data_IF_349782930856
#
_entry.id   IF_349782930856
#
_cell.length_a   1.000
_cell.length_b   1.000
_cell.length_c   1.000
_cell.angle_alpha   90.00
_cell.angle_beta   90.00
_cell.angle_gamma   90.00
#
_symmetry.space_group_name_H-M   'P 1'
#
loop_
_entity.id
_entity.type
_entity.pdbx_description
1 polymer ?
#
# COMPACT_ATOMS: atom_id res chain seq x y z
N UNK A 1 -41.76 -11.65 -34.10
CA UNK A 1 -41.66 -10.51 -32.70
C UNK A 1 -42.23 -9.53 -33.19
N UNK A 2 -42.82 -8.89 -32.08
CA UNK A 2 -44.78 -8.20 -32.61
C UNK A 2 -43.76 -6.84 -32.18
N UNK A 3 -44.11 -5.66 -33.30
CA UNK A 3 -43.34 -4.00 -33.36
C UNK A 3 -43.37 -3.52 -32.27
N UNK A 4 -44.89 -3.74 -31.75
CA UNK A 4 -44.74 -2.78 -30.50
C UNK A 4 -44.20 -3.51 -29.40
N UNK A 5 -43.36 -4.46 -29.09
CA UNK A 5 -42.37 -5.12 -28.12
C UNK A 5 -41.31 -4.59 -28.49
N UNK A 6 -40.56 -4.37 -29.44
CA UNK A 6 -39.35 -3.63 -29.59
C UNK A 6 -39.34 -2.32 -29.67
N UNK A 7 -40.55 -1.46 -29.87
CA UNK A 7 -40.45 0.22 -29.20
C UNK A 7 -40.69 0.21 -28.11
N UNK A 8 -40.83 -0.87 -27.10
CA UNK A 8 -41.06 -1.12 -25.69
C UNK A 8 -39.68 -1.11 -25.63
N UNK A 9 -38.90 -1.99 -25.26
CA UNK A 9 -37.28 -2.33 -25.36
C UNK A 9 -36.54 -1.55 -25.74
N UNK A 10 -37.04 -0.36 -26.75
CA UNK A 10 -35.87 0.99 -27.06
C UNK A 10 -36.46 1.72 -26.23
N UNK A 11 -37.99 1.95 -25.85
CA UNK A 11 -37.76 3.14 -24.95
C UNK A 11 -37.41 3.39 -23.42
N UNK A 12 -37.30 1.84 -23.06
CA UNK A 12 -36.51 1.23 -21.80
C UNK A 12 -35.31 1.20 -21.93
N UNK A 13 -34.57 0.96 -23.11
CA UNK A 13 -33.10 1.05 -22.87
C UNK A 13 -32.45 2.50 -23.35
N UNK A 14 -33.35 3.86 -23.49
CA UNK A 14 -33.40 5.06 -23.93
C UNK A 14 -33.71 5.99 -22.46
N UNK A 15 -34.20 5.43 -21.72
CA UNK A 15 -34.61 5.86 -20.42
C UNK A 15 -33.56 5.19 -19.59
N UNK A 16 -33.07 4.08 -19.83
CA UNK A 16 -31.65 3.66 -18.27
C UNK A 16 -30.78 4.16 -18.99
N UNK A 17 -30.39 4.79 -20.00
CA UNK A 17 -29.47 5.57 -20.80
C UNK A 17 -29.45 7.07 -20.34
N UNK A 18 -31.05 7.54 -19.63
CA UNK A 18 -30.71 8.43 -19.61
C UNK A 18 -30.94 8.52 -17.92
N UNK A 19 -31.08 7.51 -17.49
CA UNK A 19 -30.82 7.52 -15.98
C UNK A 19 -29.34 6.77 -15.47
N UNK A 20 -28.08 6.60 -16.67
CA UNK A 20 -26.81 7.01 -16.01
C UNK A 20 -27.20 7.67 -15.25
N UNK A 21 -26.60 8.38 -14.04
CA UNK A 21 -26.31 9.84 -13.83
C UNK A 21 -24.92 10.38 -14.27
N UNK A 22 -25.61 11.24 -15.36
CA UNK A 22 -24.48 11.86 -16.56
C UNK A 22 -23.59 12.37 -15.12
N UNK A 23 -22.14 11.53 -15.23
CA UNK A 23 -20.83 11.87 -14.43
C UNK A 23 -20.44 13.75 -15.44
N UNK A 24 -21.33 14.33 -15.32
CA UNK A 24 -20.68 15.36 -16.15
C UNK A 24 -20.21 16.05 -14.81
N UNK A 25 -18.72 16.51 -16.13
CA UNK A 25 -17.55 17.22 -14.80
C UNK A 25 -18.69 18.50 -14.30
N UNK A 26 -18.49 17.84 -13.10
CA UNK A 26 -19.20 18.86 -12.05
C UNK A 26 -18.78 19.94 -12.00
N UNK A 27 -18.75 21.11 -11.69
CA UNK A 27 -18.55 22.53 -11.38
C UNK A 27 -17.00 22.65 -10.39
N UNK A 28 -17.23 21.34 -9.73
CA UNK A 28 -16.44 20.99 -8.49
C UNK A 28 -15.07 20.20 -8.55
N UNK A 29 -14.81 20.11 -10.04
CA UNK A 29 -13.60 19.58 -10.73
C UNK A 29 -12.39 20.71 -10.52
N UNK A 30 -12.83 21.83 -10.85
CA UNK A 30 -12.12 22.99 -10.92
C UNK A 30 -11.75 23.28 -9.34
N UNK A 31 -12.34 23.12 -8.43
CA UNK A 31 -12.20 23.39 -7.09
C UNK A 31 -10.66 22.24 -6.47
N UNK A 32 -10.97 21.04 -6.53
CA UNK A 32 -10.55 20.06 -6.30
C UNK A 32 -8.99 19.97 -7.53
N UNK A 33 -9.38 20.28 -8.76
CA UNK A 33 -8.10 20.56 -9.50
C UNK A 33 -6.88 21.77 -8.76
N UNK A 34 -7.61 23.09 -8.74
CA UNK A 34 -7.19 24.50 -8.31
C UNK A 34 -6.37 23.96 -6.15
N UNK A 35 -7.43 23.25 -5.53
CA UNK A 35 -6.13 22.37 -4.41
C UNK A 35 -5.77 22.11 -4.47
N UNK A 36 -5.24 20.86 -5.45
CA UNK A 36 -3.63 20.51 -5.54
C UNK A 36 -2.78 21.17 -5.91
N UNK A 37 -3.30 22.11 -6.99
CA UNK A 37 -2.15 23.47 -7.60
C UNK A 37 -1.98 24.12 -6.25
N UNK A 38 -2.56 24.26 -5.45
CA UNK A 38 -2.03 25.23 -4.24
C UNK A 38 -1.49 24.20 -3.16
N UNK A 39 -1.85 23.11 -3.01
CA UNK A 39 -1.05 22.44 -1.93
C UNK A 39 0.38 22.29 -2.67
N UNK A 40 0.56 21.69 -3.94
CA UNK A 40 1.90 22.02 -4.68
C UNK A 40 2.95 23.18 -4.29
N UNK A 41 2.07 24.44 -4.70
CA UNK A 41 2.74 25.78 -4.28
C UNK A 41 3.01 26.41 -3.26
N UNK A 42 2.32 25.23 -2.33
CA UNK A 42 2.94 25.77 -1.04
C UNK A 42 4.01 24.88 -0.61
N UNK A 43 4.01 23.50 -0.91
CA UNK A 43 5.34 22.64 -0.79
C UNK A 43 6.67 23.05 -1.35
N UNK A 44 6.65 23.29 -2.91
CA UNK A 44 7.94 24.25 -3.19
C UNK A 44 8.34 25.04 -2.79
N UNK A 45 7.65 25.48 -2.07
CA UNK A 45 8.33 27.25 -1.12
C UNK A 45 8.35 26.25 0.08
N UNK A 46 7.78 25.73 0.94
CA UNK A 46 7.91 25.88 2.39
C UNK A 46 9.13 24.49 2.57
N UNK A 47 8.76 23.36 1.50
CA UNK A 47 10.39 22.46 1.22
C UNK A 47 11.08 22.68 0.32
N UNK A 48 11.24 23.76 -0.03
CA UNK A 48 12.09 24.24 -0.96
C UNK A 48 12.61 23.05 -1.98
N UNK A 49 12.03 23.16 -3.50
CA UNK A 49 12.11 21.92 -4.66
C UNK A 49 11.58 22.86 -5.94
N UNK A 50 12.33 22.42 -7.39
CA UNK A 50 11.86 22.84 -8.53
C UNK A 50 10.72 22.15 -8.96
N UNK A 51 10.30 22.34 -10.06
CA UNK A 51 9.21 21.82 -10.87
C UNK A 51 9.93 19.70 -11.30
N UNK A 52 9.59 19.07 -11.02
CA UNK A 52 9.91 18.01 -11.59
C UNK A 52 11.24 16.94 -10.67
N UNK A 53 11.03 17.84 -9.28
CA UNK A 53 12.20 17.43 -8.65
C UNK A 53 12.05 15.85 -8.64
N UNK A 54 13.32 15.27 -8.04
CA UNK A 54 12.79 13.51 -8.37
C UNK A 54 13.69 13.27 -6.82
N UNK A 55 13.60 14.27 -5.88
CA UNK A 55 14.09 14.53 -4.46
C UNK A 55 13.17 14.47 -3.77
N UNK A 56 11.89 14.50 -3.80
CA UNK A 56 10.66 14.79 -3.56
C UNK A 56 9.66 13.84 -3.74
N UNK A 57 8.79 13.96 -2.88
CA UNK A 57 7.48 12.52 -2.83
C UNK A 57 6.19 13.61 -2.29
N UNK A 58 5.25 13.17 -2.99
CA UNK A 58 4.19 13.54 -2.36
C UNK A 58 3.17 11.95 -2.20
N UNK A 59 2.40 12.06 -1.33
CA UNK A 59 1.84 11.05 -0.56
C UNK A 59 0.36 11.63 -0.27
N UNK A 60 -0.86 11.43 -1.06
CA UNK A 60 -1.65 11.64 -0.14
C UNK A 60 -2.55 10.75 -0.74
N UNK A 61 -4.48 10.95 -0.13
CA UNK A 61 -5.38 9.38 -0.49
C UNK A 61 -6.11 9.96 -1.29
N UNK A 62 -5.97 10.96 -2.00
CA UNK A 62 -6.72 11.55 -3.30
C UNK A 62 -6.88 10.82 -4.42
N UNK A 63 -8.10 10.88 -4.78
CA UNK A 63 -8.65 9.38 -5.43
C UNK A 63 -9.28 8.53 -4.78
N UNK A 64 -8.81 8.21 -3.77
CA UNK A 64 -9.52 7.27 -2.31
C UNK A 64 -10.68 8.03 -1.51
N UNK A 65 -10.83 9.41 -1.24
CA UNK A 65 -11.55 10.32 -0.32
C UNK A 65 -12.29 10.63 -1.61
N UNK A 66 -13.64 10.60 -0.76
CA UNK A 66 -14.81 11.16 -1.43
C UNK A 66 -15.24 12.75 -0.44
N UNK A 67 -15.20 13.48 -1.01
CA UNK A 67 -15.24 15.14 -0.18
C UNK A 67 -16.39 15.58 -0.75
N UNK A 68 -17.65 15.95 0.13
CA UNK A 68 -19.18 16.52 -0.27
C UNK A 68 -19.70 15.52 -1.83
N UNK A 69 -19.66 14.16 -1.70
CA UNK A 69 -20.04 13.50 -3.01
C UNK A 69 -19.45 13.42 -3.72
N UNK A 70 -18.44 14.21 -4.25
CA UNK A 70 -16.67 14.39 -5.12
C UNK A 70 -15.98 13.55 -4.75
N UNK A 71 -15.56 12.99 -5.98
CA UNK A 71 -14.38 12.18 -5.57
C UNK A 71 -13.03 13.18 -6.24
N UNK A 72 -11.66 12.73 -5.73
CA UNK A 72 -10.80 13.98 -5.74
C UNK A 72 -9.14 13.54 -6.30
N UNK A 73 -9.82 12.28 -7.85
CA UNK A 73 -8.49 12.40 -8.57
C UNK A 73 -7.95 13.80 -9.26
N UNK A 74 -9.19 15.09 -9.35
CA UNK A 74 -8.50 16.11 -9.55
C UNK A 74 -7.32 17.02 -9.15
N UNK A 75 -7.71 16.51 -7.50
CA UNK A 75 -6.21 17.03 -6.96
C UNK A 75 -5.06 16.60 -7.52
N UNK A 76 -4.75 15.06 -7.70
CA UNK A 76 -3.80 14.71 -8.33
C UNK A 76 -3.16 15.73 -10.07
N UNK A 77 -4.19 15.58 -10.90
CA UNK A 77 -3.83 16.34 -12.08
C UNK A 77 -3.37 18.16 -11.11
N UNK A 78 -3.53 18.39 -10.24
CA UNK A 78 -3.19 19.78 -9.65
C UNK A 78 -1.90 20.13 -9.27
N UNK A 79 -1.52 18.83 -8.64
CA UNK A 79 -0.63 18.57 -7.72
C UNK A 79 0.78 18.81 -8.89
N UNK A 80 0.42 17.18 -9.89
CA UNK A 80 1.44 16.74 -11.04
C UNK A 80 1.43 18.31 -11.96
N UNK A 81 0.25 19.30 -12.39
CA UNK A 81 0.35 20.47 -12.97
C UNK A 81 1.88 21.59 -12.62
N UNK A 82 1.72 21.97 -10.81
CA UNK A 82 2.40 22.86 -10.50
C UNK A 82 3.95 22.00 -10.46
N UNK A 83 3.73 20.74 -9.63
CA UNK A 83 5.22 20.71 -9.19
C UNK A 83 5.95 19.43 -9.99
N UNK A 84 5.15 19.15 -11.17
CA UNK A 84 6.17 18.14 -11.52
C UNK A 84 5.73 16.35 -11.53
N UNK A 85 5.54 16.11 -9.98
CA UNK A 85 5.61 15.25 -9.80
C UNK A 85 4.58 14.30 -9.88
N UNK A 86 5.14 12.90 -10.08
CA UNK A 86 3.62 11.81 -10.55
C UNK A 86 4.32 10.61 -10.39
N UNK A 87 2.99 9.65 -10.39
CA UNK A 87 3.33 8.20 -10.53
C UNK A 87 3.90 7.38 -11.66
N UNK A 88 4.21 8.44 -12.52
CA UNK A 88 4.86 7.83 -13.77
C UNK A 88 6.76 7.80 -13.30
N UNK A 89 6.86 8.87 -12.68
CA UNK A 89 8.51 9.28 -11.90
C UNK A 89 8.52 8.72 -10.66
N UNK A 90 7.76 7.92 -10.13
CA UNK A 90 7.91 6.79 -8.87
C UNK A 90 7.61 8.27 -7.83
N UNK A 91 7.09 9.59 -7.75
CA UNK A 91 7.47 10.77 -7.41
C UNK A 91 5.87 11.48 -6.33
N UNK A 92 4.86 10.70 -6.58
CA UNK A 92 3.83 10.49 -6.46
C UNK A 92 2.94 9.34 -5.74
N UNK A 93 2.25 9.08 -4.95
CA UNK A 93 1.73 8.11 -4.58
C UNK A 93 0.38 8.05 -3.94
N UNK A 94 -0.78 7.24 -4.28
CA UNK A 94 -1.82 7.65 -3.75
C UNK A 94 -2.11 6.38 -2.70
N UNK A 95 -2.47 6.80 -1.44
CA UNK A 95 -2.63 5.97 -0.39
C UNK A 95 -4.10 5.48 0.06
N UNK A 96 -3.98 4.52 0.01
CA UNK A 96 -5.48 3.92 0.19
C UNK A 96 -5.98 4.34 1.72
N UNK A 97 -7.40 4.97 1.23
CA UNK A 97 -8.28 5.08 2.60
C UNK A 97 -9.38 4.59 2.31
N UNK A 98 -10.34 4.83 3.78
CA UNK A 98 -11.80 4.78 3.54
C UNK A 98 -12.15 6.24 2.98
N UNK A 99 -13.47 5.80 1.82
CA UNK A 99 -14.02 7.21 1.24
C UNK A 99 -14.19 8.09 2.13
N UNK A 100 -15.24 8.06 3.10
CA UNK A 100 -15.53 8.89 4.13
C UNK A 100 -14.85 9.38 4.94
N UNK A 101 -12.79 9.25 5.01
CA UNK A 101 -12.09 10.04 5.78
C UNK A 101 -11.79 11.50 5.19
N UNK A 102 -11.16 11.90 6.17
CA UNK A 102 -10.30 13.70 5.35
C UNK A 102 -9.19 13.23 4.62
N UNK A 103 -9.44 14.41 3.72
CA UNK A 103 -8.73 14.73 2.60
C UNK A 103 -7.17 15.17 3.05
N UNK A 104 -5.76 14.94 2.45
CA UNK A 104 -4.68 15.41 3.22
C UNK A 104 -3.93 15.14 2.27
N UNK A 105 -2.26 15.57 2.36
CA UNK A 105 -1.72 15.89 1.42
C UNK A 105 -0.09 15.89 2.16
N UNK A 106 0.89 15.17 1.86
CA UNK A 106 2.12 14.83 2.57
C UNK A 106 3.51 15.03 1.78
N UNK A 107 3.94 16.16 1.36
CA UNK A 107 5.36 16.28 0.53
C UNK A 107 6.50 16.07 1.60
N UNK A 108 7.43 15.41 0.76
CA UNK A 108 8.90 14.86 1.78
C UNK A 108 9.90 15.40 0.83
N UNK A 109 10.50 15.75 0.88
CA UNK A 109 12.25 16.54 0.29
C UNK A 109 13.41 15.43 1.00
N UNK A 110 13.66 14.48 0.36
CA UNK A 110 14.54 13.46 0.91
C UNK A 110 15.66 14.24 1.32
N UNK A 111 16.12 15.13 0.57
CA UNK A 111 17.91 15.74 0.27
C UNK A 111 18.16 16.52 2.04
N UNK A 112 16.53 17.67 2.17
CA UNK A 112 16.74 18.14 3.38
C UNK A 112 16.28 17.27 4.54
N UNK A 113 15.57 15.83 4.13
CA UNK A 113 14.81 15.54 5.20
C UNK A 113 13.58 16.24 5.58
N UNK A 114 12.96 17.29 5.11
CA UNK A 114 11.86 17.91 5.73
C UNK A 114 10.28 17.74 4.87
N UNK A 115 9.34 17.02 5.82
CA UNK A 115 8.01 17.30 5.45
C UNK A 115 6.99 18.30 5.59
N UNK A 116 6.28 18.65 4.28
CA UNK A 116 5.13 19.50 4.90
C UNK A 116 3.87 18.34 4.65
N UNK A 117 2.98 18.71 5.65
CA UNK A 117 1.61 18.10 5.99
C UNK A 117 0.86 19.21 5.74
N UNK A 118 -0.48 18.82 4.94
CA UNK A 118 -1.36 20.04 4.66
C UNK A 118 -3.23 19.13 4.48
N UNK A 119 -3.99 19.70 5.10
CA UNK A 119 -5.23 19.06 5.61
C UNK A 119 -6.05 19.80 4.97
N UNK A 120 -7.11 20.39 3.80
CA UNK A 120 -7.63 21.13 3.92
C UNK A 120 -8.75 22.18 4.54
N UNK A 121 -9.26 23.09 4.34
CA UNK A 121 -10.33 23.26 4.97
C UNK A 121 -11.91 23.04 4.82
N UNK A 122 -12.58 22.46 5.66
CA UNK A 122 -13.90 22.24 5.50
C UNK A 122 -14.74 23.12 4.89
N UNK A 123 -14.56 24.40 4.85
CA UNK A 123 -15.45 25.28 4.24
C UNK A 123 -14.68 26.02 2.73
N UNK A 124 -13.59 25.12 2.89
CA UNK A 124 -13.04 25.53 1.05
C UNK A 124 -13.86 25.05 0.21
N UNK A 125 -14.38 23.60 0.22
CA UNK A 125 -15.14 23.23 -0.75
C UNK A 125 -16.94 24.05 -0.83
N UNK A 126 -16.87 24.55 -0.17
CA UNK A 126 -18.22 25.54 -0.56
C UNK A 126 -17.73 26.93 -1.03
N UNK A 127 -17.23 27.48 -1.17
CA UNK A 127 -16.63 28.29 -2.35
C UNK A 127 -17.14 28.53 -3.72
N UNK A 128 -17.20 29.76 -4.11
CA UNK A 128 -17.90 29.79 -5.85
C UNK A 128 -16.49 29.77 -6.47
N UNK A 129 -16.50 29.44 -7.67
CA UNK A 129 -15.18 29.46 -8.69
C UNK A 129 -14.67 30.80 -7.94
N UNK A 130 -15.45 31.75 -8.30
CA UNK A 130 -14.71 33.39 -8.39
C UNK A 130 -13.76 33.37 -7.06
N UNK A 131 -14.56 32.70 -5.95
CA UNK A 131 -13.80 32.89 -4.94
C UNK A 131 -12.76 32.22 -4.80
N UNK A 132 -12.43 30.93 -4.98
CA UNK A 132 -11.37 30.45 -5.27
C UNK A 132 -10.12 30.92 -6.22
N UNK A 133 -10.67 31.32 -7.71
CA UNK A 133 -9.66 31.84 -7.98
C UNK A 133 -9.02 33.08 -7.85
N UNK A 134 -9.54 33.64 -6.34
CA UNK A 134 -8.89 34.59 -5.58
C UNK A 134 -8.15 34.68 -4.89
N UNK A 135 -8.35 33.38 -4.28
CA UNK A 135 -7.98 32.81 -2.66
C UNK A 135 -6.12 32.75 -2.93
N UNK A 136 -5.72 33.13 -1.71
CA UNK A 136 -4.17 32.82 -1.44
C UNK A 136 -4.16 31.49 -0.85
N UNK A 137 -3.08 30.21 -1.22
CA UNK A 137 -3.12 28.88 -1.96
C UNK A 137 -3.24 28.90 0.36
N UNK A 138 -2.73 29.14 1.15
CA UNK A 138 -2.51 29.33 2.54
C UNK A 138 -4.21 29.54 2.98
N UNK A 139 -5.50 29.67 1.98
CA UNK A 139 -6.32 30.15 3.17
C UNK A 139 -7.12 29.11 2.66
N UNK A 140 -6.49 28.14 1.81
CA UNK A 140 -7.63 26.66 1.37
C UNK A 140 -7.15 25.67 2.62
N UNK A 141 -6.22 25.68 3.09
CA UNK A 141 -5.82 25.01 4.27
C UNK A 141 -5.88 25.07 5.77
N UNK A 142 -6.77 24.17 6.40
CA UNK A 142 -6.72 24.19 7.73
C UNK A 142 -5.31 24.13 8.71
N UNK A 143 -4.44 23.47 7.86
CA UNK A 143 -3.30 22.66 8.46
C UNK A 143 -2.41 22.72 7.57
N UNK A 144 -1.41 23.54 7.93
CA UNK A 144 0.21 24.00 7.05
C UNK A 144 1.50 24.06 7.98
N UNK A 145 2.26 22.39 7.94
CA UNK A 145 2.96 22.02 9.18
C UNK A 145 3.79 21.26 8.29
N UNK A 146 5.54 22.50 8.94
CA UNK A 146 6.61 21.71 8.41
C UNK A 146 7.19 20.87 9.41
N UNK A 147 7.45 19.20 9.00
CA UNK A 147 7.98 18.62 10.23
C UNK A 147 9.22 18.19 9.58
N UNK A 148 9.99 17.47 10.77
CA UNK A 148 10.65 16.85 10.17
C UNK A 148 10.36 15.47 9.75
N UNK A 149 10.95 14.70 8.72
CA UNK A 149 10.20 13.62 7.77
C UNK A 149 11.31 12.09 8.10
N UNK A 150 12.76 12.81 7.98
CA UNK A 150 13.68 11.80 8.08
C UNK A 150 13.80 10.88 9.50
N UNK A 151 13.70 9.44 9.53
CA UNK A 151 13.86 8.93 10.55
C UNK A 151 15.49 8.87 11.04
N UNK A 152 16.38 9.30 10.59
CA UNK A 152 18.08 8.86 10.87
C UNK A 152 17.93 10.90 11.72
N UNK A 153 17.85 11.70 11.22
CA UNK A 153 17.41 12.97 11.72
C UNK A 153 16.55 12.42 12.84
N UNK A 154 15.50 12.26 13.23
CA UNK A 154 14.26 11.81 14.12
C UNK A 154 15.41 11.51 15.55
N UNK A 155 16.57 10.42 15.15
CA UNK A 155 17.25 9.27 15.90
C UNK A 155 17.94 10.60 16.44
N UNK A 156 18.46 11.56 16.07
CA UNK A 156 19.27 12.46 16.42
C UNK A 156 18.87 13.76 17.14
N UNK A 157 17.56 14.22 16.93
CA UNK A 157 16.86 14.65 17.10
C UNK A 157 15.13 13.72 17.86
N UNK A 158 15.48 13.87 18.76
CA UNK A 158 14.38 12.56 19.47
C UNK A 158 12.88 13.82 19.77
N UNK A 159 13.28 15.02 20.16
CA UNK A 159 12.35 16.08 20.46
C UNK A 159 11.65 16.38 19.01
N UNK A 160 13.01 16.73 17.68
CA UNK A 160 11.92 17.09 16.70
C UNK A 160 10.65 15.71 16.38
N UNK A 161 11.16 14.61 16.37
CA UNK A 161 10.72 13.16 15.66
C UNK A 161 9.39 13.35 16.86
N UNK A 162 9.23 13.39 18.40
CA UNK A 162 7.87 13.43 18.79
C UNK A 162 7.21 14.94 18.30
N UNK A 163 7.74 16.00 18.00
CA UNK A 163 7.01 17.24 17.71
C UNK A 163 6.29 16.86 16.31
N UNK A 164 6.84 16.19 15.14
CA UNK A 164 6.56 15.11 14.06
C UNK A 164 5.17 14.33 14.39
N UNK A 165 5.38 13.69 15.19
CA UNK A 165 3.95 12.58 15.27
C UNK A 165 3.24 13.53 16.07
N UNK A 166 3.66 14.24 16.72
CA UNK A 166 2.41 15.00 17.36
C UNK A 166 1.78 15.81 16.14
N UNK A 167 2.16 16.48 15.54
CA UNK A 167 1.43 17.47 14.22
C UNK A 167 0.91 16.60 13.42
N UNK A 168 1.77 15.38 12.72
CA UNK A 168 1.20 14.30 12.09
C UNK A 168 -0.16 13.24 12.48
N UNK A 169 -0.38 12.96 13.86
CA UNK A 169 -1.18 12.38 14.95
C UNK A 169 -1.39 11.16 14.13
N UNK A 170 -2.61 10.75 14.28
CA UNK A 170 -3.08 9.36 13.57
C UNK A 170 -2.27 8.76 12.54
N UNK A 171 -2.26 9.45 11.55
CA UNK A 171 -1.87 9.06 10.01
C UNK A 171 -0.07 9.22 10.01
N UNK A 172 0.82 9.85 11.01
CA UNK A 172 2.61 9.74 11.18
C UNK A 172 2.67 8.51 10.73
N UNK A 173 2.40 6.81 10.95
CA UNK A 173 2.82 6.09 10.98
C UNK A 173 2.82 5.30 9.40
N UNK A 174 1.55 5.97 8.65
CA UNK A 174 1.38 5.90 7.03
C UNK A 174 2.04 6.74 6.46
N UNK A 175 2.13 7.86 6.59
CA UNK A 175 3.48 9.21 5.76
C UNK A 175 4.87 8.91 5.98
N UNK A 176 5.38 8.62 7.62
CA UNK A 176 6.34 8.57 7.54
C UNK A 176 7.25 7.15 7.63
N UNK A 177 6.49 6.26 7.18
CA UNK A 177 6.92 4.85 6.85
C UNK A 177 6.85 5.07 5.44
N UNK A 178 5.94 5.63 4.58
CA UNK A 178 6.08 4.99 3.29
C UNK A 178 6.84 6.29 2.88
N UNK A 179 7.10 7.45 3.14
CA UNK A 179 8.07 8.61 2.37
C UNK A 179 9.44 8.29 3.05
N UNK A 180 10.04 7.57 4.03
CA UNK A 180 10.59 6.98 4.36
C UNK A 180 11.36 6.07 3.47
N UNK A 181 10.54 4.88 3.26
CA UNK A 181 10.82 3.92 2.13
C UNK A 181 11.09 4.19 0.94
N UNK A 182 10.40 5.29 0.54
CA UNK A 182 10.66 5.50 -0.78
C UNK A 182 12.03 6.08 -0.67
N UNK A 183 12.61 7.24 -0.04
CA UNK A 183 13.96 8.04 0.39
C UNK A 183 14.87 6.98 0.16
N UNK A 184 14.59 5.62 1.01
CA UNK A 184 15.90 4.51 1.43
C UNK A 184 15.50 3.41 0.09
N UNK A 185 15.13 3.60 -1.06
CA UNK A 185 15.06 2.92 -1.97
C UNK A 185 14.45 1.96 -2.43
N UNK A 186 12.77 2.10 -1.42
CA UNK A 186 11.56 0.58 -2.00
C UNK A 186 11.51 1.44 -3.22
N UNK A 187 11.60 -0.17 -4.02
CA UNK A 187 11.06 -0.07 -5.63
C UNK A 187 9.89 0.18 -5.56
N UNK A 188 9.31 0.51 -6.96
CA UNK A 188 7.95 0.92 -7.47
C UNK A 188 6.67 0.17 -7.30
N UNK A 189 7.11 -1.42 -7.37
CA UNK A 189 6.24 -2.65 -6.89
C UNK A 189 6.05 -2.46 -5.55
N UNK A 190 6.96 -2.46 -4.94
CA UNK A 190 6.61 -2.53 -3.33
C UNK A 190 6.17 -1.09 -2.57
N UNK A 191 6.62 0.32 -3.13
CA UNK A 191 6.07 1.09 -3.17
C UNK A 191 4.84 1.35 -3.06
N UNK A 192 3.91 0.72 -4.10
CA UNK A 192 2.47 0.55 -4.65
C UNK A 192 1.72 -0.42 -3.72
N UNK A 193 2.69 -1.60 -3.26
CA UNK A 193 1.66 -2.23 -2.69
C UNK A 193 1.71 -2.09 -1.05
N UNK A 194 3.02 -1.04 -0.59
CA UNK A 194 2.34 -0.60 0.53
C UNK A 194 1.35 0.51 0.63
N UNK A 195 1.23 1.16 -0.41
CA UNK A 195 0.25 2.23 -0.47
C UNK A 195 -1.22 1.36 -0.59
N UNK A 196 -1.65 0.08 -1.12
CA UNK A 196 -2.69 0.18 -0.56
C UNK A 196 -3.12 -0.55 0.67
N UNK A 197 -1.40 -1.23 1.11
CA UNK A 197 -1.74 -1.46 2.37
C UNK A 197 -1.92 0.22 3.18
N UNK A 198 -2.11 0.99 3.36
CA UNK A 198 -2.06 2.44 3.68
C UNK A 198 -0.74 2.72 4.36
N UNK A 199 -0.06 1.82 5.27
CA UNK A 199 1.29 2.41 5.55
C UNK A 199 2.62 1.08 5.27
N UNK A 200 3.13 1.59 5.63
CA UNK A 200 5.00 0.52 5.42
C UNK A 200 5.14 0.04 6.81
N UNK A 201 5.22 -1.54 7.22
CA UNK A 201 5.54 -1.85 8.15
C UNK A 201 6.58 -2.83 8.13
N UNK A 202 7.60 -3.86 8.70
CA UNK A 202 7.96 -4.88 8.56
C UNK A 202 7.25 -6.02 8.08
N UNK A 203 5.81 -6.24 8.60
CA UNK A 203 4.62 -6.81 8.00
C UNK A 203 4.63 -7.40 6.24
N UNK A 204 4.98 -6.20 6.12
CA UNK A 204 4.78 -5.83 4.30
C UNK A 204 5.58 -6.03 3.53
N UNK A 205 7.25 -5.95 4.45
CA UNK A 205 8.45 -5.79 4.11
C UNK A 205 8.60 -7.00 3.60
N UNK A 206 8.23 -8.18 4.71
CA UNK A 206 8.51 -9.69 4.68
C UNK A 206 7.34 -10.15 3.70
N UNK A 207 6.37 -9.82 3.65
CA UNK A 207 5.52 -10.80 2.09
C UNK A 207 6.57 -9.95 0.61
N UNK A 208 7.11 -9.03 0.83
CA UNK A 208 8.17 -8.81 -0.62
C UNK A 208 8.74 -9.11 -0.28
N UNK A 209 9.71 -9.91 0.23
CA UNK A 209 10.88 -10.77 0.81
C UNK A 209 10.20 -12.12 0.12
N UNK A 210 9.51 -12.36 0.76
CA UNK A 210 9.22 -13.66 0.65
C UNK A 210 8.45 -14.33 -0.93
N UNK A 211 8.22 -12.95 -1.93
CA UNK A 211 7.91 -13.13 -3.07
C UNK A 211 8.60 -13.00 -4.16
N UNK A 212 10.11 -12.09 -3.82
CA UNK A 212 10.96 -12.67 -4.41
C UNK A 212 12.16 -13.64 -3.65
N UNK A 213 11.44 -13.69 -2.72
CA UNK A 213 12.92 -15.49 -2.64
C UNK A 213 12.07 -16.61 -3.30
N UNK A 214 10.35 -16.94 -3.17
CA UNK A 214 9.92 -17.80 -4.14
C UNK A 214 10.10 -17.41 -5.72
N UNK A 215 10.03 -16.04 -6.62
CA UNK A 215 10.21 -15.61 -7.35
C UNK A 215 11.44 -16.51 -7.78
N UNK A 216 12.49 -16.26 -7.22
CA UNK A 216 14.22 -16.90 -7.68
C UNK A 216 14.22 -18.33 -7.07
N UNK A 217 13.35 -19.36 -6.49
CA UNK A 217 13.75 -20.18 -6.36
C UNK A 217 12.58 -21.47 -7.03
N UNK A 218 11.87 -20.30 -7.00
CA UNK A 218 10.40 -21.47 -7.70
C UNK A 218 9.75 -20.50 -9.08
N UNK A 219 11.28 -20.26 -10.03
CA UNK A 219 10.33 -19.57 -11.42
C UNK A 219 9.20 -20.27 -11.86
N UNK A 220 8.13 -18.92 -11.90
CA UNK A 220 6.81 -19.78 -13.18
C UNK A 220 7.75 -19.53 -14.49
N UNK A 221 7.08 -20.76 -15.18
CA UNK A 221 6.95 -20.57 -16.72
C UNK A 221 5.33 -20.58 -17.28
N UNK A 222 5.54 -20.72 -18.22
CA UNK A 222 4.32 -20.43 -19.02
C UNK A 222 2.96 -21.40 -18.68
N UNK A 223 3.36 -22.18 -17.72
CA UNK A 223 2.28 -23.57 -17.94
C UNK A 223 2.42 -23.85 -16.09
N UNK A 224 3.01 -22.93 -15.54
CA UNK A 224 2.91 -23.18 -13.89
C UNK A 224 2.37 -21.71 -13.16
N UNK A 225 1.59 -21.93 -12.00
CA UNK A 225 1.15 -20.76 -11.53
C UNK A 225 1.50 -20.83 -9.60
N UNK A 226 1.66 -19.82 -9.13
CA UNK A 226 1.80 -19.82 -8.02
C UNK A 226 0.83 -20.10 -7.16
N UNK A 227 0.35 -21.09 -6.05
CA UNK A 227 -0.41 -21.19 -4.86
C UNK A 227 -0.55 -20.51 -3.45
N UNK A 228 -0.75 -19.87 -2.78
CA UNK A 228 -0.08 -19.23 -1.83
C UNK A 228 -1.32 -20.06 -0.44
N UNK A 229 -0.66 -20.70 0.31
CA UNK A 229 -1.26 -20.89 2.08
C UNK A 229 -0.90 -19.57 2.90
N UNK A 230 -1.49 -19.00 3.28
CA UNK A 230 -0.99 -18.02 4.77
C UNK A 230 -1.09 -18.19 5.90
N UNK A 231 -0.04 -18.88 6.45
CA UNK A 231 -0.21 -19.36 7.86
C UNK A 231 1.29 -19.23 8.54
N UNK A 232 0.82 -18.53 9.71
CA UNK A 232 -0.20 -17.45 10.25
C UNK A 232 -0.53 -16.14 9.65
N UNK A 233 -1.55 -15.48 9.75
CA UNK A 233 -1.71 -14.33 8.72
C UNK A 233 -1.07 -13.00 9.61
N UNK A 234 -0.71 -12.00 8.39
CA UNK A 234 -0.38 -11.05 8.69
C UNK A 234 -0.62 -10.05 7.65
N UNK A 235 0.62 -8.50 7.29
CA UNK A 235 0.19 -8.03 6.91
C UNK A 235 0.96 -8.36 5.30
N UNK A 236 1.87 -9.34 5.12
CA UNK A 236 2.29 -10.10 4.04
C UNK A 236 1.39 -10.39 2.85
N UNK A 237 0.30 -10.61 3.14
CA UNK A 237 -0.74 -11.04 2.07
C UNK A 237 -1.16 -9.00 1.49
N UNK A 238 -1.37 -8.46 2.04
CA UNK A 238 -1.47 -7.57 0.76
C UNK A 238 -0.35 -7.03 -0.27
N UNK A 239 0.94 -7.92 -0.38
CA UNK A 239 1.82 -7.66 -1.49
C UNK A 239 1.15 -8.53 -2.26
N UNK A 240 0.67 -10.11 -2.18
CA UNK A 240 0.46 -10.88 -2.79
C UNK A 240 -0.59 -10.48 -3.83
N UNK A 241 -2.07 -9.77 -3.06
CA UNK A 241 -2.70 -8.76 -4.01
C UNK A 241 -2.59 -7.78 -5.02
N UNK A 242 -0.79 -7.29 -5.19
CA UNK A 242 -0.18 -6.37 -5.55
C UNK A 242 0.60 -6.87 -7.04
N UNK A 243 1.44 -7.80 -6.46
CA UNK A 243 2.75 -8.45 -7.28
C UNK A 243 2.01 -9.55 -8.14
N UNK A 244 1.04 -10.30 -7.39
CA UNK A 244 0.84 -11.76 -8.10
C UNK A 244 -0.85 -11.73 -8.47
N UNK A 245 -1.60 -10.51 -8.50
CA UNK A 245 -2.97 -10.46 -8.77
C UNK A 245 -3.76 -11.32 -8.01
N UNK A 246 -3.24 -11.94 -6.67
CA UNK A 246 -4.09 -12.78 -5.77
C UNK A 246 -4.76 -12.14 -5.13
N UNK A 247 -5.87 -11.79 -5.48
CA UNK A 247 -7.04 -10.94 -4.51
C UNK A 247 -8.22 -12.00 -3.98
N UNK A 248 -8.26 -12.10 -2.93
CA UNK A 248 -9.68 -12.77 -2.25
C UNK A 248 -10.59 -13.02 -3.08
N UNK A 249 -11.15 -11.98 -3.86
CA UNK A 249 -12.06 -12.02 -4.76
C UNK A 249 -12.28 -12.84 -6.32
N UNK A 250 -10.87 -12.98 -6.03
CA UNK A 250 -10.16 -13.66 -7.42
C UNK A 250 -9.85 -15.25 -6.77
N UNK A 251 -9.95 -15.34 -5.98
CA UNK A 251 -9.85 -16.73 -4.90
C UNK A 251 -8.44 -16.95 -4.52
N UNK A 252 -7.59 -16.15 -4.82
CA UNK A 252 -6.23 -15.41 -4.33
C UNK A 252 -6.00 -15.74 -2.81
N UNK A 253 -4.68 -16.08 -2.01
CA UNK A 253 -4.58 -16.60 -0.82
C UNK A 253 -5.13 -17.27 -0.15
N UNK A 254 -4.66 -18.72 0.40
CA UNK A 254 -5.82 -19.69 0.93
C UNK A 254 -5.10 -19.38 2.67
N UNK A 255 -6.02 -19.22 3.51
CA UNK A 255 -5.65 -19.22 5.23
C UNK A 255 -6.74 -20.33 5.68
N UNK A 256 -5.87 -20.94 6.79
CA UNK A 256 -6.57 -22.04 7.49
C UNK A 256 -7.00 -20.98 8.79
N UNK A 257 -8.37 -21.70 8.99
CA UNK A 257 -8.83 -20.70 10.01
C UNK A 257 -8.75 -22.08 11.69
N UNK A 258 -8.34 -22.99 11.77
CA UNK A 258 -7.98 -23.74 12.84
C UNK A 258 -6.50 -23.60 13.53
N UNK A 259 -5.24 -23.18 12.19
CA UNK A 259 -4.00 -22.43 12.77
C UNK A 259 -4.10 -21.77 14.22
N UNK A 260 -3.67 -22.28 14.85
CA UNK A 260 -2.99 -21.33 16.65
C UNK A 260 -2.04 -21.12 16.53
N UNK A 261 -1.51 -20.23 17.81
CA UNK A 261 -0.41 -19.63 18.27
C UNK A 261 0.15 -20.37 19.07
N UNK A 262 -0.57 -21.52 19.20
CA UNK A 262 0.51 -23.01 19.61
C UNK A 262 1.29 -23.57 19.07
N UNK A 263 0.18 -23.75 17.39
CA UNK A 263 1.30 -24.14 16.22
C UNK A 263 2.37 -23.43 15.47
N UNK A 264 1.96 -22.13 15.82
CA UNK A 264 3.01 -21.58 15.40
C UNK A 264 4.38 -21.46 16.15
N UNK A 265 4.11 -21.81 18.08
CA UNK A 265 4.87 -21.77 18.66
C UNK A 265 5.89 -23.08 18.21
N UNK A 266 5.23 -24.05 18.38
CA UNK A 266 5.71 -25.31 18.34
C UNK A 266 7.05 -25.22 16.95
N UNK A 267 5.96 -24.81 15.65
CA UNK A 267 6.71 -24.73 14.57
C UNK A 267 8.21 -24.17 14.92
N UNK A 268 7.98 -22.73 15.54
CA UNK A 268 9.46 -21.78 15.22
C UNK A 268 10.35 -22.59 16.16
N UNK A 269 10.09 -23.28 17.63
CA UNK A 269 10.88 -23.74 18.26
C UNK A 269 11.69 -25.65 17.45
N UNK A 270 10.55 -25.94 16.68
CA UNK A 270 11.42 -27.36 15.83
C UNK A 270 12.14 -26.57 14.91
N UNK A 271 12.03 -25.74 14.02
CA UNK A 271 11.97 -24.86 12.97
C UNK A 271 13.33 -24.00 13.36
N UNK A 272 13.61 -23.57 14.35
CA UNK A 272 13.79 -22.36 14.65
C UNK A 272 14.17 -21.01 14.20
N UNK A 273 12.75 -20.99 13.18
CA UNK A 273 12.35 -19.70 12.56
C UNK A 273 11.05 -19.91 12.91
N UNK A 274 10.11 -18.79 12.68
CA UNK A 274 8.60 -18.35 12.46
C UNK A 274 8.08 -18.45 11.53
N UNK A 275 7.30 -19.49 11.27
CA UNK A 275 6.47 -19.97 10.11
C UNK A 275 5.69 -18.95 9.03
N UNK A 276 5.66 -18.81 7.66
CA UNK A 276 5.53 -17.49 7.00
C UNK A 276 4.73 -17.70 6.04
N UNK A 277 4.26 -19.45 5.64
CA UNK A 277 3.38 -19.76 4.63
C UNK A 277 4.08 -20.80 4.10
N UNK A 278 3.04 -21.45 3.26
CA UNK A 278 3.23 -22.52 2.37
C UNK A 278 3.11 -21.86 0.69
N UNK A 279 4.17 -22.20 0.15
CA UNK A 279 3.89 -21.49 -1.61
C UNK A 279 4.34 -22.76 -2.69
N UNK A 280 3.66 -23.16 -3.56
CA UNK A 280 3.24 -24.09 -4.33
C UNK A 280 3.41 -23.10 -6.05
N UNK A 281 4.33 -23.76 -6.59
CA UNK A 281 4.56 -24.09 -7.90
C UNK A 281 3.21 -24.92 -8.36
N UNK A 282 2.29 -24.68 -8.66
CA UNK A 282 1.33 -25.51 -9.55
C UNK A 282 1.31 -26.07 -11.18
N UNK A 283 1.34 -27.04 -11.42
CA UNK A 283 1.80 -27.07 -12.97
C UNK A 283 -0.24 -28.06 -13.09
N UNK A 284 -0.73 -26.87 -13.98
CA UNK A 284 -2.38 -27.83 -13.93
C UNK A 284 -2.92 -28.58 -14.74
N UNK A 285 -1.60 -28.75 -16.02
CA UNK A 285 -1.86 -29.90 -17.03
C UNK A 285 -1.38 -31.20 -16.58
N UNK A 286 -0.42 -31.26 -15.50
CA UNK A 286 0.16 -32.36 -15.23
C UNK A 286 -0.59 -32.83 -13.31
N UNK A 287 -1.44 -31.70 -12.95
CA UNK A 287 -1.94 -31.61 -11.43
C UNK A 287 -1.20 -32.32 -10.51
N UNK A 288 0.18 -31.77 -10.67
CA UNK A 288 1.25 -32.27 -9.99
C UNK A 288 1.77 -30.13 -9.87
N UNK A 289 2.89 -30.44 -8.26
CA UNK A 289 3.53 -29.02 -8.38
C UNK A 289 4.77 -29.61 -7.17
N UNK A 290 5.58 -28.40 -6.77
CA UNK A 290 6.38 -28.65 -5.68
C UNK A 290 5.74 -27.11 -4.84
N UNK A 291 5.85 -27.83 -3.81
CA UNK A 291 5.56 -26.60 -2.20
C UNK A 291 6.84 -26.69 -1.37
N UNK A 292 6.47 -25.38 -0.97
CA UNK A 292 7.46 -24.96 0.10
C UNK A 292 7.01 -24.08 1.24
N UNK A 293 7.63 -25.08 2.46
CA UNK A 293 6.70 -24.11 3.70
C UNK A 293 8.24 -23.38 4.14
N UNK A 294 8.14 -21.95 4.31
CA UNK A 294 8.49 -21.01 4.53
C UNK A 294 9.12 -20.24 5.73
N UNK A 295 10.09 -20.12 6.80
CA UNK A 295 10.14 -19.40 7.61
C UNK A 295 10.83 -18.12 7.45
N UNK A 296 10.03 -16.89 8.68
CA UNK A 296 10.56 -15.65 8.12
C UNK A 296 11.11 -15.40 9.83
N UNK A 297 12.16 -14.48 9.85
CA UNK A 297 12.80 -13.41 11.02
C UNK A 297 12.71 -12.16 9.97
N UNK A 298 12.34 -11.63 11.51
CA UNK A 298 12.44 -9.90 11.23
C UNK A 298 14.09 -9.77 12.16
N UNK A 299 13.73 -8.17 11.18
CA UNK A 299 15.10 -7.31 12.07
C UNK A 299 15.41 -7.35 13.47
N UNK A 300 16.09 -7.63 13.91
CA UNK A 300 16.33 -6.95 15.77
C UNK A 300 17.17 -5.98 15.64
N UNK A 301 17.07 -4.56 14.43
CA UNK A 301 17.51 -3.69 14.07
C UNK A 301 17.26 -2.61 16.01
N UNK A 302 18.19 -2.59 16.59
CA UNK A 302 18.67 -1.67 17.96
C UNK A 302 18.11 -0.55 17.32
N UNK A 303 17.14 0.19 17.72
CA UNK A 303 16.37 1.43 17.86
C UNK A 303 16.52 2.62 19.17
N UNK A 304 17.08 3.52 19.13
CA UNK A 304 17.06 4.10 20.17
C UNK A 304 16.39 5.71 20.39
N UNK A 305 16.12 6.04 19.25
CA UNK A 305 14.73 7.23 18.92
C UNK A 305 13.51 7.16 19.68
N UNK A 306 13.01 8.38 18.83
CA UNK A 306 11.58 7.86 19.65
C UNK A 306 10.50 6.64 19.87
N UNK A 307 10.37 6.03 20.60
CA UNK A 307 9.31 4.74 21.02
C UNK A 307 8.58 4.41 19.86
N UNK A 308 7.97 5.27 19.05
CA UNK A 308 6.85 5.41 17.84
C UNK A 308 7.79 4.87 16.60
N UNK A 309 8.76 5.03 16.11
CA UNK A 309 9.65 5.29 14.90
C UNK A 309 10.50 3.54 15.27
N UNK A 310 10.53 2.73 16.05
CA UNK A 310 10.94 1.13 15.91
C UNK A 310 10.97 1.09 14.41
N UNK A 311 9.62 0.96 14.29
CA UNK A 311 9.21 0.05 12.92
C UNK A 311 9.43 0.33 11.73
N UNK A 312 9.29 2.28 11.65
CA UNK A 312 9.94 2.87 10.42
C UNK A 312 11.24 2.38 10.23
N UNK A 313 11.91 2.35 11.28
CA UNK A 313 13.40 2.43 10.91
C UNK A 313 13.78 0.93 10.50
N UNK A 314 13.15 -0.02 11.11
CA UNK A 314 13.17 -1.54 10.80
C UNK A 314 12.36 -1.81 9.34
N UNK A 315 11.33 -1.01 9.01
CA UNK A 315 11.19 -1.18 7.40
C UNK A 315 12.43 -0.57 6.59
N UNK A 316 12.94 0.57 6.86
CA UNK A 316 13.73 1.10 6.11
C UNK A 316 14.85 0.41 5.94
N UNK A 317 15.53 -0.32 7.27
CA UNK A 317 16.59 -1.34 7.18
C UNK A 317 16.43 -2.51 6.35
N UNK A 318 14.79 -3.41 6.29
CA UNK A 318 14.70 -4.16 5.63
C UNK A 318 14.66 -4.11 4.34
N UNK A 319 14.05 -2.14 3.77
CA UNK A 319 14.23 -1.43 2.64
C UNK A 319 16.07 -1.82 1.49
N UNK A 320 16.62 -1.40 2.87
CA UNK A 320 17.97 -1.68 2.21
C UNK A 320 18.59 -2.76 1.91
N UNK A 321 17.82 -4.08 2.38
CA UNK A 321 18.62 -4.77 2.37
C UNK A 321 17.68 -6.23 1.48
N UNK A 322 16.88 -5.33 0.80
CA UNK A 322 15.97 -6.29 -0.18
C UNK A 322 16.60 -7.48 -1.31
N UNK A 323 17.88 -6.30 -1.45
CA UNK A 323 18.82 -7.78 -2.32
C UNK A 323 19.34 -8.87 -1.89
N UNK A 324 19.05 -9.30 -0.28
CA UNK A 324 19.49 -11.00 -0.05
C UNK A 324 18.38 -11.14 0.76
N UNK A 325 17.19 -11.75 0.17
CA UNK A 325 16.25 -12.50 0.81
C UNK A 325 16.43 -13.42 1.82
N UNK A 326 17.64 -14.12 1.54
CA UNK A 326 17.94 -15.14 2.63
C UNK A 326 18.47 -15.05 3.47
N UNK A 327 18.61 -13.84 4.01
CA UNK A 327 19.07 -13.02 5.76
C UNK A 327 17.57 -13.39 6.06
N UNK A 328 16.63 -13.37 5.80
CA UNK A 328 15.63 -13.12 6.48
C UNK A 328 14.89 -14.67 5.94
N UNK A 329 14.71 -15.38 5.02
CA UNK A 329 13.70 -15.94 4.97
C UNK A 329 14.82 -18.10 4.65
N UNK A 330 13.94 -18.82 5.39
CA UNK A 330 14.77 -19.95 5.51
C UNK A 330 13.45 -21.01 5.35
N UNK A 331 13.68 -22.55 4.50
CA UNK A 331 13.07 -23.16 4.36
C UNK A 331 12.85 -24.40 5.20
N UNK A 332 11.73 -24.23 5.61
CA UNK A 332 11.46 -25.14 6.54
C UNK A 332 11.58 -27.09 6.10
N UNK A 333 10.45 -26.97 5.17
CA UNK A 333 10.29 -28.06 3.92
C UNK A 333 10.04 -27.90 2.67
N UNK A 334 10.19 -28.65 1.92
CA UNK A 334 10.14 -28.88 1.13
C UNK A 334 9.40 -30.18 0.48
N UNK A 335 8.60 -30.16 -0.40
CA UNK A 335 7.56 -31.47 -0.30
C UNK A 335 6.75 -30.83 -2.35
N UNK A 336 6.50 -32.49 -2.32
CA UNK A 336 5.86 -32.35 -3.87
C UNK A 336 4.26 -32.69 -3.65
N UNK A 337 3.61 -31.73 -4.44
CA UNK A 337 1.78 -31.54 -4.86
C UNK A 337 1.08 -32.10 -5.67
N UNK A 338 0.36 -33.04 -5.14
CA UNK A 338 -0.74 -33.84 -6.19
C UNK A 338 -2.01 -32.82 -6.14
N UNK A 339 -3.00 -33.54 -6.88
CA UNK A 339 -4.07 -32.34 -6.53
C UNK A 339 -4.97 -32.60 -5.78
N UNK A 340 -4.93 -34.04 -4.75
CA UNK A 340 -5.16 -34.57 -3.59
C UNK A 340 -5.02 -33.37 -2.00
N UNK A 341 -3.60 -32.75 -2.36
CA UNK A 341 -2.89 -32.67 -1.15
C UNK A 341 -3.51 -31.21 -1.74
N UNK A 342 -3.09 -30.70 -2.53
CA UNK A 342 -3.71 -29.48 -2.96
C UNK A 342 -5.11 -28.93 -2.40
N UNK A 343 -6.12 -29.58 -2.87
CA UNK A 343 -7.48 -29.65 -1.94
C UNK A 343 -6.94 -29.19 -0.58
N UNK A 344 -6.26 -30.12 0.18
CA UNK A 344 -6.29 -29.73 1.75
C UNK A 344 -5.59 -29.12 1.95
N UNK A 345 -4.76 -27.84 1.70
CA UNK A 345 -3.95 -27.24 1.55
C UNK A 345 -5.33 -25.59 1.37
N UNK A 346 -5.67 -25.65 0.73
CA UNK A 346 -6.63 -24.75 0.17
C UNK A 346 -7.82 -24.72 1.69
N UNK A 347 -8.40 -26.22 1.74
CA UNK A 347 -9.26 -26.34 2.94
C UNK A 347 -8.95 -25.30 4.00
N UNK A 348 -9.86 -24.30 4.69
CA UNK A 348 -9.64 -23.34 5.40
C UNK A 348 -10.01 -24.29 7.19
N UNK A 349 -10.99 -25.40 6.87
CA UNK A 349 -10.92 -26.39 7.58
C UNK A 349 -9.73 -27.07 8.44
N UNK A 350 -8.65 -27.06 7.66
CA UNK A 350 -7.50 -28.33 8.01
C UNK A 350 -6.24 -26.80 8.57
N UNK A 351 -5.10 -27.67 9.38
CA UNK A 351 -4.25 -26.99 9.54
C UNK A 351 -2.69 -27.79 8.62
N UNK A 352 -2.76 -26.25 7.53
CA UNK A 352 -2.10 -27.00 6.13
C UNK A 352 -0.17 -27.85 6.92
N UNK A 353 0.05 -26.92 8.31
CA UNK A 353 1.34 -27.62 8.05
C UNK A 353 0.72 -29.08 8.77
N UNK A 354 -0.01 -29.22 9.36
CA UNK A 354 -0.45 -30.99 9.67
C UNK A 354 -0.18 -31.72 8.35
N UNK A 355 -1.00 -31.30 7.23
CA UNK A 355 -1.17 -32.00 6.18
C UNK A 355 -0.01 -31.89 5.24
N UNK A 356 0.87 -31.11 5.69
CA UNK A 356 1.77 -31.45 4.76
C UNK A 356 3.15 -32.17 5.83
N UNK A 357 2.33 -32.29 7.33
CA UNK A 357 3.27 -33.77 7.73
C UNK A 357 4.33 -33.21 8.64
N UNK A 358 4.30 -31.63 8.88
CA UNK A 358 5.28 -30.87 9.53
C UNK A 358 4.65 -30.84 10.82
N UNK A 359 3.61 -31.16 11.49
CA UNK A 359 3.09 -31.50 12.50
C UNK A 359 2.09 -32.52 13.09
N UNK A 360 1.59 -32.86 14.04
CA UNK A 360 0.99 -34.08 14.43
C UNK A 360 -1.12 -33.79 14.61
#
# INVERSE_FOLDING_TARGET
MNYNRLRWLFCICLALVLCAPAVSASTNAYHMEALGEFAATIAMDEIDFDYGDSDVVVLTDAGRVVVDGQTTEKVISGITKVSGLQNGDSTLFQINRADWKDLWFYFYNRDTGKGLYLVPKEGYFRLTDAAVESLPPENAFSTIEVVSGDIYQMLEDTNAGNKTQEVLGADAFSLLSLANAWAYGAPYDLMNAASLHNHFCPGVSSGYILAKYVEENMPLTDETSYVVVSCPTWCKEDIYNVLWDMTPGKGGVDTSAVFTNEDQTYLTEKYGIRPAGIFVLWNSQENSGKGIALGFRFDDSEWTGPSWGSKIYQTVDMVQNLNNPGDYVEVMEEFTVDADLLAELENPLNNPYEVVGMMD
#
